data_IF_297701648541
#
_entry.id   IF_297701648541
#
_cell.length_a   1.000
_cell.length_b   1.000
_cell.length_c   1.000
_cell.angle_alpha   90.00
_cell.angle_beta   90.00
_cell.angle_gamma   90.00
#
_symmetry.space_group_name_H-M   'P 1'
#
loop_
_entity.id
_entity.type
_entity.pdbx_description
1 polymer ?
#
# COMPACT_ATOMS: atom_id res chain seq x y z
N UNK A 1 -18.14 16.65 7.47
CA UNK A 1 -17.33 15.59 8.52
C UNK A 1 -15.50 15.91 8.25
N UNK A 2 -15.31 15.86 9.04
CA UNK A 2 -13.89 16.14 9.81
C UNK A 2 -13.03 15.31 9.55
N UNK A 3 -12.34 15.20 8.38
CA UNK A 3 -11.53 13.76 8.09
C UNK A 3 -10.36 13.48 9.31
N UNK A 4 -10.16 12.87 10.30
CA UNK A 4 -9.63 12.73 11.01
C UNK A 4 -8.35 11.73 10.43
N UNK A 5 -7.30 13.15 10.57
CA UNK A 5 -5.80 12.77 10.17
C UNK A 5 -5.05 11.07 11.12
N UNK A 6 -4.98 10.38 10.22
CA UNK A 6 -4.62 9.54 11.34
C UNK A 6 -2.74 10.06 11.12
N UNK A 7 -2.42 9.96 12.76
CA UNK A 7 -0.92 9.49 12.95
C UNK A 7 -0.25 8.89 12.60
N UNK A 8 0.42 8.90 11.75
CA UNK A 8 2.20 8.25 10.79
C UNK A 8 3.23 7.97 11.80
N UNK A 9 3.26 6.80 12.32
CA UNK A 9 4.57 6.51 13.12
C UNK A 9 5.55 5.44 12.13
N UNK A 10 7.13 6.02 12.35
CA UNK A 10 7.80 5.59 11.73
C UNK A 10 8.21 4.02 12.57
N UNK A 11 8.84 3.13 11.21
CA UNK A 11 9.10 1.71 12.06
C UNK A 11 9.95 1.57 13.31
N UNK A 12 10.68 2.56 13.25
CA UNK A 12 11.84 2.61 14.33
C UNK A 12 11.29 2.99 15.52
N UNK A 13 10.40 3.96 15.18
CA UNK A 13 9.54 4.41 15.98
C UNK A 13 8.49 3.45 16.78
N UNK A 14 7.87 2.64 16.45
CA UNK A 14 7.38 1.24 16.38
C UNK A 14 8.20 0.24 16.94
N UNK A 15 9.33 -0.15 16.93
CA UNK A 15 10.08 -1.38 17.34
C UNK A 15 10.57 -0.78 18.90
N UNK A 16 10.76 0.45 19.05
CA UNK A 16 11.30 1.14 20.45
C UNK A 16 9.85 1.23 21.28
N UNK A 17 8.71 1.14 20.90
CA UNK A 17 7.53 1.46 21.56
C UNK A 17 7.07 -0.15 21.87
N UNK A 18 7.33 -0.79 20.86
CA UNK A 18 7.06 -2.37 21.64
C UNK A 18 7.65 -2.87 22.53
N UNK A 19 9.00 -2.69 22.28
CA UNK A 19 10.44 -2.93 23.31
C UNK A 19 9.92 -2.24 24.72
N UNK A 20 9.61 -1.20 24.70
CA UNK A 20 8.76 -0.54 25.63
C UNK A 20 7.87 -1.50 26.55
N UNK A 21 6.95 -1.39 25.40
CA UNK A 21 5.86 -2.12 26.00
C UNK A 21 6.03 -3.46 26.74
N UNK A 22 6.81 -4.31 26.40
CA UNK A 22 7.67 -5.66 26.97
C UNK A 22 8.11 -5.54 28.15
N UNK A 23 9.02 -3.99 28.53
CA UNK A 23 9.58 -3.86 29.49
C UNK A 23 8.60 -3.13 30.85
N UNK A 24 8.05 -2.33 30.69
CA UNK A 24 7.03 -1.56 31.66
C UNK A 24 5.60 -2.16 31.69
N UNK A 25 5.07 -2.77 30.25
CA UNK A 25 3.45 -3.42 30.26
C UNK A 25 3.25 -2.02 29.22
N UNK A 26 1.83 -2.66 28.70
CA UNK A 26 1.13 -2.28 27.37
C UNK A 26 0.91 -1.02 27.65
N UNK A 27 -0.04 -0.66 29.08
CA UNK A 27 -0.63 0.94 29.52
C UNK A 27 0.22 1.98 30.01
N UNK A 28 1.53 1.32 30.68
CA UNK A 28 2.18 2.50 30.95
C UNK A 28 2.93 2.94 29.83
N UNK A 29 3.64 2.09 29.06
CA UNK A 29 4.44 2.33 27.83
C UNK A 29 3.27 3.38 27.12
N UNK A 30 2.22 3.12 26.97
CA UNK A 30 0.73 3.94 25.75
C UNK A 30 1.10 5.34 26.55
N UNK A 31 0.81 5.19 27.88
CA UNK A 31 0.76 6.33 28.99
C UNK A 31 2.59 7.37 28.47
N UNK A 32 3.33 6.85 28.81
CA UNK A 32 4.54 7.43 28.51
C UNK A 32 4.84 7.80 26.99
N UNK A 33 4.43 7.40 25.99
CA UNK A 33 4.40 7.50 24.54
C UNK A 33 3.52 8.79 23.82
N UNK A 34 2.40 8.88 25.02
CA UNK A 34 1.30 9.52 24.41
C UNK A 34 0.22 9.29 23.10
N UNK A 35 0.11 7.76 23.67
CA UNK A 35 -0.88 6.83 22.26
C UNK A 35 -2.02 6.13 22.97
N UNK A 36 -2.80 5.74 22.19
CA UNK A 36 -3.66 4.61 22.71
C UNK A 36 -2.75 3.24 22.74
N UNK A 37 -3.71 3.05 24.12
CA UNK A 37 -3.23 1.53 24.50
C UNK A 37 -3.47 0.44 23.30
N UNK A 38 -4.56 0.95 23.04
CA UNK A 38 -5.18 -0.19 21.72
C UNK A 38 -4.39 -0.16 20.77
N UNK A 39 -4.05 0.97 20.14
CA UNK A 39 -2.80 1.03 19.06
C UNK A 39 -1.33 0.37 19.19
N UNK A 40 -0.81 0.60 20.54
CA UNK A 40 0.06 -0.25 20.98
C UNK A 40 0.25 -1.88 20.82
N UNK A 41 -0.93 -2.04 21.96
CA UNK A 41 -1.29 -3.70 22.06
C UNK A 41 -1.52 -4.45 20.63
N UNK A 42 -2.24 -3.81 19.30
CA UNK A 42 -1.96 -4.02 17.80
C UNK A 42 -0.52 -4.43 17.79
N UNK A 43 0.75 -3.68 17.90
CA UNK A 43 1.51 -3.85 17.28
C UNK A 43 2.63 -4.70 18.12
N UNK A 44 2.34 -5.02 19.87
CA UNK A 44 2.82 -5.63 20.41
C UNK A 44 2.60 -7.19 19.79
N UNK A 45 1.00 -7.33 19.55
CA UNK A 45 0.33 -9.17 18.82
C UNK A 45 1.16 -9.18 17.82
N UNK A 46 1.23 -7.72 16.76
CA UNK A 46 1.58 -7.93 15.37
C UNK A 46 3.71 -8.24 15.52
N UNK A 47 3.97 -7.78 16.65
CA UNK A 47 5.41 -8.50 16.59
C UNK A 47 5.80 -10.04 17.22
N UNK A 48 4.88 -10.15 17.94
CA UNK A 48 4.99 -11.50 18.63
C UNK A 48 4.65 -12.57 17.47
N UNK A 49 3.46 -12.18 16.64
CA UNK A 49 2.95 -12.87 15.35
C UNK A 49 3.97 -12.56 14.10
N UNK A 50 4.81 -12.38 14.47
CA UNK A 50 6.25 -12.00 13.35
C UNK A 50 5.41 -11.34 12.56
N UNK A 51 4.52 -10.36 12.49
CA UNK A 51 3.81 -9.88 11.47
C UNK A 51 4.18 -8.55 11.44
N UNK A 52 4.47 -7.54 10.18
CA UNK A 52 4.99 -5.93 10.39
C UNK A 52 4.31 -5.26 11.25
N UNK A 53 4.35 -4.77 12.09
CA UNK A 53 3.62 -3.66 13.35
C UNK A 53 3.00 -2.51 12.10
N UNK A 54 2.99 -2.49 10.84
CA UNK A 54 2.19 -1.56 9.88
C UNK A 54 1.34 -2.17 9.53
N UNK A 55 -0.28 -1.87 10.56
CA UNK A 55 -1.33 -1.96 9.52
C UNK A 55 -1.01 -1.94 7.83
N UNK A 56 -1.09 -2.46 7.26
CA UNK A 56 -1.02 -2.47 5.68
C UNK A 56 -1.93 -1.73 5.08
N UNK A 57 -0.88 -0.20 5.08
CA UNK A 57 -1.82 1.07 4.83
C UNK A 57 -3.02 0.84 3.76
N UNK A 58 -4.44 0.74 4.26
CA UNK A 58 -5.23 0.98 3.34
C UNK A 58 -4.92 1.95 2.47
N UNK A 59 -4.27 1.80 1.46
CA UNK A 59 -3.82 2.50 -0.09
C UNK A 59 -5.00 3.17 -0.21
N UNK A 60 -5.38 4.66 -0.01
CA UNK A 60 -6.66 4.99 -0.76
C UNK A 60 -6.95 4.65 -1.58
N UNK A 61 -7.95 4.15 -1.84
CA UNK A 61 -8.47 3.12 -2.74
C UNK A 61 -8.77 3.89 -3.91
N UNK A 62 -8.45 5.49 -4.02
CA UNK A 62 -8.28 6.28 -5.29
C UNK A 62 -6.73 5.98 -5.91
N UNK A 63 -6.15 5.89 -5.27
CA UNK A 63 -4.96 5.83 -6.01
C UNK A 63 -4.60 4.48 -6.75
N UNK A 64 -5.03 3.23 -6.18
CA UNK A 64 -5.27 2.03 -6.87
C UNK A 64 -5.92 2.60 -8.46
N UNK A 65 -7.28 2.88 -7.89
CA UNK A 65 -8.12 3.42 -9.08
C UNK A 65 -7.52 4.16 -10.58
N UNK A 66 -6.92 5.14 -9.98
CA UNK A 66 -6.06 6.21 -10.58
C UNK A 66 -5.11 4.98 -11.19
N UNK A 67 -4.39 4.28 -10.97
CA UNK A 67 -3.47 3.34 -11.14
C UNK A 67 -3.94 2.36 -12.15
N UNK A 68 -5.25 1.74 -12.01
CA UNK A 68 -6.21 1.19 -12.81
C UNK A 68 -6.86 1.71 -13.73
N UNK A 69 -7.13 3.23 -14.02
CA UNK A 69 -7.45 3.59 -15.22
C UNK A 69 -6.26 4.19 -16.04
N UNK A 70 -5.30 4.59 -15.80
CA UNK A 70 -4.12 4.58 -16.26
C UNK A 70 -3.66 3.29 -17.06
N UNK A 71 -3.39 2.09 -16.31
CA UNK A 71 -2.82 0.88 -16.64
C UNK A 71 -4.24 0.41 -17.88
N UNK A 72 -5.32 0.44 -17.86
CA UNK A 72 -6.49 0.32 -18.93
C UNK A 72 -6.29 1.13 -20.10
N UNK A 73 -6.29 2.55 -19.56
CA UNK A 73 -5.57 3.41 -20.72
C UNK A 73 -4.40 2.72 -21.87
N UNK A 74 -3.52 2.83 -21.34
CA UNK A 74 -1.90 2.59 -21.83
C UNK A 74 -2.56 0.61 -22.59
N UNK A 75 -3.10 -0.31 -21.75
CA UNK A 75 -3.83 -1.53 -22.29
C UNK A 75 -4.15 -1.30 -23.98
N UNK A 76 -5.55 -0.40 -24.08
CA UNK A 76 -6.19 -0.06 -25.24
C UNK A 76 -5.27 0.47 -26.08
N UNK A 77 -4.77 1.42 -25.43
CA UNK A 77 -3.32 1.75 -26.83
C UNK A 77 -2.83 0.85 -27.28
N UNK A 78 -1.99 0.10 -26.42
CA UNK A 78 -1.13 -0.84 -27.06
C UNK A 78 -1.67 -2.15 -27.89
N UNK A 79 -2.73 -1.95 -27.57
CA UNK A 79 -3.70 -3.09 -28.07
C UNK A 79 -4.29 -2.93 -29.75
N UNK A 80 -4.66 -1.53 -29.51
CA UNK A 80 -4.74 -0.77 -31.54
C UNK A 80 -3.58 -0.46 -32.04
N UNK A 81 -2.30 -0.31 -31.36
CA UNK A 81 -1.21 -0.43 -32.08
C UNK A 81 -0.71 -1.02 -32.96
N UNK A 82 -0.76 -2.40 -31.99
CA UNK A 82 -0.58 -3.80 -32.18
C UNK A 82 -1.54 -4.34 -33.32
N UNK A 83 -2.86 -3.56 -33.41
CA UNK A 83 -3.76 -4.65 -35.02
C UNK A 83 -3.49 -3.49 -35.83
N UNK A 84 -2.77 -2.17 -35.54
CA UNK A 84 -2.79 -1.35 -36.87
C UNK A 84 -1.24 -2.06 -37.72
N UNK A 85 -0.55 -2.47 -36.82
CA UNK A 85 0.80 -3.20 -37.22
C UNK A 85 0.44 -4.41 -37.67
N UNK A 86 -0.24 -5.41 -37.61
CA UNK A 86 -0.71 -6.60 -37.94
C UNK A 86 -1.46 -6.27 -39.45
N UNK A 87 -2.19 -5.36 -39.78
CA UNK A 87 -3.06 -4.60 -40.31
C UNK A 87 -1.80 -3.88 -41.97
N UNK A 88 -0.94 -3.18 -40.96
CA UNK A 88 -0.15 -3.28 -41.86
C UNK A 88 0.93 -4.49 -42.27
N UNK A 89 1.34 -4.64 -41.58
CA UNK A 89 2.35 -6.36 -42.08
C UNK A 89 1.37 -7.07 -42.97
N UNK A 90 0.04 -7.59 -42.44
CA UNK A 90 -0.86 -8.13 -43.69
C UNK A 90 -1.35 -7.43 -45.16
N UNK A 91 -1.16 -6.21 -45.08
CA UNK A 91 -0.97 -5.24 -46.44
C UNK A 91 0.23 -5.36 -46.62
N UNK A 92 1.70 -5.26 -46.18
CA UNK A 92 2.60 -5.62 -47.25
C UNK A 92 2.78 -6.82 -47.30
N UNK A 93 2.78 -8.00 -46.70
CA UNK A 93 2.76 -9.28 -47.26
C UNK A 93 2.21 -9.43 -48.63
N UNK A 94 0.32 -9.38 -48.99
CA UNK A 94 -0.49 -9.24 -49.92
C UNK A 94 0.19 -8.22 -51.17
N UNK A 95 1.20 -7.48 -51.18
CA UNK A 95 1.54 -6.32 -52.46
C UNK A 95 3.01 -7.02 -52.74
N UNK A 96 3.41 -7.73 -51.63
CA UNK A 96 4.58 -8.27 -52.26
C UNK A 96 5.18 -9.85 -53.38
N UNK A 97 3.72 -9.57 -53.64
CA UNK A 97 3.12 -11.63 -54.20
C UNK A 97 3.16 -10.71 -55.38
#
# INVERSE_FOLDING_TARGET
>A
MQRITRRRYTDDFKAQATALAESIGRAKAARQLDMSVKTLGNWVDAARAGRPCSSPSRKPVSEMESELAQLRAENATLKMEREILKKATAFFARESK
#
